data_IF_939454985949
#
_entry.id   IF_939454985949
#
_cell.length_a   1.000
_cell.length_b   1.000
_cell.length_c   1.000
_cell.angle_alpha   90.00
_cell.angle_beta   90.00
_cell.angle_gamma   90.00
#
_symmetry.space_group_name_H-M   'P 1'
#
loop_
_entity.id
_entity.type
_entity.pdbx_description
1 polymer ?
#
# COMPACT_ATOMS: atom_id res chain seq x y z
N UNK A 1 -3.72 4.53 -19.50
CA UNK A 1 -2.73 4.24 -19.89
C UNK A 1 -2.30 5.35 -18.41
N UNK A 2 -2.24 4.10 -17.07
CA UNK A 2 -1.78 4.61 -15.55
C UNK A 2 -0.21 5.76 -15.88
N UNK A 3 -0.33 6.83 -15.79
CA UNK A 3 1.33 7.60 -15.70
C UNK A 3 1.28 7.41 -14.09
N UNK A 4 2.68 7.47 -14.42
CA UNK A 4 3.74 6.85 -13.35
C UNK A 4 3.58 8.05 -12.11
N UNK A 5 3.80 9.07 -12.96
CA UNK A 5 3.66 10.28 -11.52
C UNK A 5 2.10 9.93 -10.79
N UNK A 6 1.07 9.79 -11.76
CA UNK A 6 -0.27 9.55 -10.73
C UNK A 6 -0.07 8.84 -9.65
N UNK A 7 0.88 7.57 -9.89
CA UNK A 7 0.68 6.55 -8.95
C UNK A 7 1.87 6.98 -7.94
N UNK A 8 3.17 7.68 -8.06
CA UNK A 8 3.99 8.24 -7.37
C UNK A 8 3.26 9.26 -6.68
N UNK A 9 2.40 10.39 -6.50
CA UNK A 9 1.84 11.00 -6.08
C UNK A 9 0.74 10.49 -5.17
N UNK A 10 0.08 9.30 -5.21
CA UNK A 10 -0.94 8.40 -4.69
C UNK A 10 -0.22 8.02 -3.41
N UNK A 11 1.07 7.16 -3.87
CA UNK A 11 2.17 6.71 -3.03
C UNK A 11 2.56 7.52 -2.11
N UNK A 12 2.42 8.78 -2.11
CA UNK A 12 3.07 10.04 -1.25
C UNK A 12 1.97 10.45 -0.26
N UNK A 13 0.95 10.26 -0.77
CA UNK A 13 -0.47 10.79 0.22
C UNK A 13 -1.16 9.33 0.91
N UNK A 14 -0.14 8.13 0.89
CA UNK A 14 -0.66 7.25 1.99
C UNK A 14 0.23 7.63 3.51
N UNK A 15 -0.27 6.68 4.38
CA UNK A 15 0.20 6.77 5.74
C UNK A 15 1.32 6.19 5.33
N UNK A 16 2.60 6.35 6.17
CA UNK A 16 3.98 5.39 6.45
C UNK A 16 3.99 4.15 6.16
N UNK A 17 2.76 3.88 7.40
CA UNK A 17 2.54 2.37 7.63
C UNK A 17 1.75 1.39 6.72
N UNK A 18 0.87 2.56 6.03
CA UNK A 18 0.62 2.05 4.90
C UNK A 18 1.47 1.50 3.16
N UNK A 19 2.34 2.32 3.55
CA UNK A 19 3.58 2.43 1.99
C UNK A 19 4.49 1.99 2.47
N UNK A 20 4.87 1.69 3.63
CA UNK A 20 6.23 0.65 3.72
C UNK A 20 5.71 -0.97 4.40
N UNK A 21 3.58 -1.15 4.06
CA UNK A 21 3.17 -2.89 4.16
C UNK A 21 3.38 -2.96 2.46
N UNK A 22 2.90 -1.63 1.43
CA UNK A 22 2.62 -1.80 -0.19
C UNK A 22 4.05 -2.35 -0.34
N UNK A 23 5.52 -1.40 -0.22
CA UNK A 23 6.60 -1.77 -0.44
C UNK A 23 7.05 -2.71 -0.10
N UNK A 24 6.54 -3.44 1.04
CA UNK A 24 7.57 -4.85 1.73
C UNK A 24 6.73 -6.01 0.83
N UNK A 25 5.15 -5.83 0.45
CA UNK A 25 4.57 -7.22 -0.51
C UNK A 25 5.12 -7.13 -1.45
N UNK A 26 4.90 -5.83 -2.58
CA UNK A 26 5.01 -5.62 -3.79
C UNK A 26 6.28 -5.15 -4.16
N UNK A 27 7.48 -4.33 -3.64
CA UNK A 27 8.20 -4.27 -4.27
C UNK A 27 9.48 -4.89 -3.75
N UNK A 28 9.76 -5.78 -2.71
CA UNK A 28 10.42 -6.64 -1.77
C UNK A 28 10.05 -7.98 -2.06
N UNK A 29 8.77 -8.22 -2.90
CA UNK A 29 8.00 -9.98 -2.76
C UNK A 29 8.00 -10.88 -1.08
N UNK A 30 7.44 -9.70 0.21
CA UNK A 30 7.59 -10.39 1.13
C UNK A 30 6.43 -10.78 1.38
N UNK A 31 5.98 -12.28 1.48
CA UNK A 31 4.84 -12.49 2.09
C UNK A 31 4.34 -11.82 3.71
N UNK A 32 2.68 -12.34 3.79
CA UNK A 32 2.05 -11.83 4.53
C UNK A 32 2.65 -12.43 6.15
N UNK A 33 2.95 -13.39 6.05
CA UNK A 33 3.66 -14.13 6.92
C UNK A 33 5.29 -13.81 7.39
N UNK A 34 5.86 -13.20 6.38
CA UNK A 34 7.06 -12.57 6.36
C UNK A 34 6.68 -11.50 7.15
N UNK A 35 6.53 -10.66 6.84
CA UNK A 35 6.05 -9.00 7.34
C UNK A 35 5.36 -9.17 8.14
N UNK A 36 4.50 -10.33 8.98
CA UNK A 36 3.92 -10.60 10.07
C UNK A 36 5.17 -10.88 11.09
N UNK A 37 6.05 -11.41 10.92
CA UNK A 37 6.88 -11.57 11.64
C UNK A 37 8.11 -10.60 12.47
N UNK A 38 8.54 -9.81 10.52
CA UNK A 38 9.02 -8.45 11.14
C UNK A 38 8.63 -7.31 11.95
N UNK A 39 7.49 -7.27 11.64
CA UNK A 39 6.36 -6.30 12.63
C UNK A 39 5.37 -7.31 14.05
N UNK A 40 6.19 -8.35 14.41
CA UNK A 40 5.94 -8.55 15.53
C UNK A 40 4.16 -8.67 15.66
N UNK A 41 3.60 -9.15 14.88
CA UNK A 41 2.20 -9.24 14.28
C UNK A 41 1.96 -10.82 13.99
N UNK A 42 0.55 -10.78 13.86
CA UNK A 42 -0.34 -11.89 12.95
C UNK A 42 -0.49 -11.89 11.61
N UNK A 43 -0.62 -12.75 10.95
CA UNK A 43 -1.22 -12.83 9.32
C UNK A 43 -2.04 -12.17 9.16
N UNK A 44 -3.25 -12.52 10.13
CA UNK A 44 -4.64 -11.83 10.03
C UNK A 44 -4.51 -10.37 10.13
N UNK A 45 -3.88 -9.93 10.99
CA UNK A 45 -4.01 -8.60 10.98
C UNK A 45 -3.08 -7.70 9.43
N UNK A 46 -2.06 -8.66 9.11
CA UNK A 46 -0.91 -7.79 7.93
C UNK A 46 -2.09 -7.75 6.90
N UNK A 47 -3.16 -8.95 6.88
CA UNK A 47 -3.77 -9.05 5.89
C UNK A 47 -4.88 -8.17 5.78
N UNK A 48 -5.34 -7.76 6.88
CA UNK A 48 -6.45 -6.51 6.79
C UNK A 48 -5.88 -5.16 6.37
N UNK A 49 -4.26 -4.78 7.09
CA UNK A 49 -4.05 -3.80 6.72
C UNK A 49 -3.52 -3.44 5.08
N UNK A 50 -3.45 -4.53 5.01
CA UNK A 50 -2.54 -4.48 3.19
C UNK A 50 -3.88 -4.56 2.45
N UNK A 51 -4.77 -4.95 2.74
CA UNK A 51 -6.10 -4.17 2.45
C UNK A 51 -6.96 -3.04 2.67
N UNK A 52 -6.90 -2.48 3.61
CA UNK A 52 -6.45 -0.81 4.07
C UNK A 52 -5.96 -0.19 3.18
N UNK A 53 -4.88 -0.61 2.89
CA UNK A 53 -3.42 0.74 2.30
C UNK A 53 -3.49 0.08 0.93
N UNK A 54 -4.50 -0.69 0.58
CA UNK A 54 -4.87 -0.98 -1.27
C UNK A 54 -6.22 -0.02 -1.55
N UNK A 55 -7.38 0.01 -0.46
CA UNK A 55 -8.36 0.43 -0.47
C UNK A 55 -8.20 2.04 -0.72
N UNK A 56 -7.06 2.17 -0.13
CA UNK A 56 -7.15 3.93 0.37
C UNK A 56 -6.12 4.53 -0.65
N UNK A 57 -5.09 3.48 -1.02
CA UNK A 57 -4.51 3.88 -2.33
C UNK A 57 -5.44 3.88 -3.85
N UNK A 58 -6.18 3.07 -4.36
CA UNK A 58 -7.60 2.75 -5.32
C UNK A 58 -7.86 3.96 -4.90
N UNK A 59 -8.35 4.62 -3.54
CA UNK A 59 -9.21 6.10 -3.53
C UNK A 59 -8.51 7.16 -3.98
N UNK A 60 -7.32 7.39 -3.67
CA UNK A 60 -6.20 7.98 -4.00
C UNK A 60 -6.12 8.29 -5.43
N UNK A 61 -5.86 7.00 -6.05
CA UNK A 61 -5.29 6.92 -7.78
C UNK A 61 -6.85 7.65 -8.32
N UNK A 62 -7.70 7.27 -7.57
CA UNK A 62 -9.10 7.70 -8.22
C UNK A 62 -9.78 9.14 -8.06
N UNK A 63 -9.10 9.87 -7.06
CA UNK A 63 -8.95 10.96 -6.55
C UNK A 63 -8.21 12.02 -7.42
N UNK A 64 -6.66 11.56 -7.63
CA UNK A 64 -5.73 12.25 -8.39
C UNK A 64 -6.04 12.17 -10.12
N UNK A 65 -6.70 11.15 -10.31
CA UNK A 65 -7.14 11.01 -11.87
C UNK A 65 -8.75 12.34 -11.56
N UNK A 66 -9.14 12.76 -11.14
CA UNK A 66 -10.19 13.47 -11.41
C UNK A 66 -9.93 14.76 -11.06
N UNK A 67 -8.26 14.97 -11.04
CA UNK A 67 -7.93 16.09 -10.58
C UNK A 67 -6.92 16.90 -11.83
N UNK A 68 -6.77 15.66 -13.16
CA UNK A 68 -6.00 16.00 -13.94
C UNK A 68 -7.36 16.29 -15.18
#
# INVERSE_FOLDING_TARGET
>A
MTDGRVVRQAMAMLSISHRALIYRAYFLGRTTAQIASEDCTTEPIVRTELHDAMLELRRLLRGAHAAV
#
